data_IF_566678053600
#
_entry.id   IF_566678053600
#
_cell.length_a   1.000
_cell.length_b   1.000
_cell.length_c   1.000
_cell.angle_alpha   90.00
_cell.angle_beta   90.00
_cell.angle_gamma   90.00
#
_symmetry.space_group_name_H-M   'P 1'
#
loop_
_entity.id
_entity.type
_entity.pdbx_description
1 polymer ?
#
# COMPACT_ATOMS: atom_id res chain seq x y z
N UNK A 1 87.93 19.87 40.79
CA UNK A 1 88.48 19.11 40.93
C UNK A 1 87.60 18.15 41.86
N UNK A 2 87.28 16.81 41.37
CA UNK A 2 85.98 15.37 41.91
C UNK A 2 84.49 15.45 42.50
N UNK A 3 83.97 15.25 41.51
CA UNK A 3 82.72 14.12 41.68
C UNK A 3 82.42 13.93 43.55
N UNK A 4 80.99 13.98 43.59
CA UNK A 4 80.88 12.30 44.16
C UNK A 4 79.08 12.58 45.95
N UNK A 5 78.71 11.92 45.20
CA UNK A 5 77.85 11.32 46.23
C UNK A 5 76.44 12.18 47.41
N UNK A 6 75.58 11.52 46.92
CA UNK A 6 74.30 10.64 47.92
C UNK A 6 73.57 11.82 49.04
N UNK A 7 72.11 11.49 48.75
CA UNK A 7 70.79 10.82 49.45
C UNK A 7 70.48 11.54 50.63
N UNK A 8 69.57 11.92 50.97
CA UNK A 8 68.29 11.40 52.11
C UNK A 8 67.37 12.17 51.71
N UNK A 9 65.63 11.63 52.05
CA UNK A 9 64.45 12.46 52.40
C UNK A 9 64.22 13.30 53.59
N UNK A 10 63.10 14.07 52.48
CA UNK A 10 62.57 14.53 53.87
C UNK A 10 61.51 15.77 53.57
N UNK A 11 60.31 14.80 53.70
CA UNK A 11 58.73 15.26 53.48
C UNK A 11 58.30 16.93 53.70
N UNK A 12 57.41 17.10 52.42
CA UNK A 12 56.93 18.51 52.91
C UNK A 12 55.64 18.92 51.59
N UNK A 13 54.29 18.77 52.04
CA UNK A 13 52.76 19.10 51.85
C UNK A 13 52.70 19.08 50.11
N UNK A 14 52.13 17.73 49.19
CA UNK A 14 51.66 18.44 48.31
C UNK A 14 50.23 18.33 48.46
N UNK A 15 49.55 19.78 47.98
CA UNK A 15 48.59 20.39 48.08
C UNK A 15 47.42 19.48 47.05
N UNK A 16 46.56 18.67 47.96
CA UNK A 16 45.55 17.60 47.19
C UNK A 16 44.68 19.19 46.66
N UNK A 17 44.33 19.21 45.29
CA UNK A 17 43.68 20.18 44.62
C UNK A 17 42.97 19.19 44.42
N UNK A 18 41.37 18.92 45.34
CA UNK A 18 39.98 18.41 44.74
C UNK A 18 39.76 18.79 43.92
N UNK A 19 40.20 18.69 42.02
CA UNK A 19 38.97 18.84 41.30
C UNK A 19 37.84 18.09 41.32
N UNK A 20 36.54 18.88 41.64
CA UNK A 20 35.65 18.34 42.07
C UNK A 20 35.18 18.11 40.15
N UNK A 21 35.76 17.17 39.66
CA UNK A 21 35.09 17.04 38.26
C UNK A 21 33.61 16.69 38.62
N UNK A 22 32.52 17.63 38.32
CA UNK A 22 31.29 16.93 38.37
C UNK A 22 31.44 16.47 36.42
N UNK A 23 30.89 15.02 36.91
CA UNK A 23 31.31 14.07 36.16
C UNK A 23 29.30 14.64 35.05
N UNK A 24 29.55 15.32 34.92
CA UNK A 24 28.54 15.55 33.52
C UNK A 24 28.30 14.17 32.58
N UNK A 25 27.74 13.25 33.48
CA UNK A 25 27.11 12.34 32.62
C UNK A 25 26.74 12.36 31.46
N UNK A 26 27.48 11.98 30.68
CA UNK A 26 26.78 12.13 29.35
C UNK A 26 25.55 11.06 29.09
N UNK A 27 24.32 11.74 29.39
CA UNK A 27 23.35 10.76 29.28
C UNK A 27 23.76 10.70 27.91
N UNK A 28 23.96 8.85 27.44
CA UNK A 28 23.77 8.86 26.13
C UNK A 28 22.51 8.69 25.76
N UNK A 29 22.13 10.55 24.97
CA UNK A 29 20.98 10.28 24.15
C UNK A 29 20.81 8.83 23.46
N UNK A 30 20.28 8.04 23.95
CA UNK A 30 19.95 6.66 23.41
C UNK A 30 19.84 7.15 22.06
N UNK A 31 20.10 7.08 20.77
CA UNK A 31 20.39 7.50 19.31
C UNK A 31 19.85 5.89 18.58
N UNK A 32 19.27 5.28 19.87
CA UNK A 32 17.68 4.54 18.92
C UNK A 32 17.03 6.18 17.79
N UNK A 33 17.16 5.97 16.73
CA UNK A 33 16.22 6.20 15.78
C UNK A 33 15.08 5.51 15.68
N UNK A 34 13.76 6.15 16.65
CA UNK A 34 12.81 5.12 16.59
C UNK A 34 12.48 4.98 15.38
N UNK A 35 12.70 3.84 15.06
CA UNK A 35 12.12 2.39 13.89
C UNK A 35 11.12 2.94 13.59
N UNK A 36 10.67 4.16 12.77
CA UNK A 36 9.37 4.45 12.24
C UNK A 36 8.77 3.79 11.22
N UNK A 37 7.63 3.04 11.84
CA UNK A 37 7.57 1.95 11.00
C UNK A 37 5.73 2.42 10.25
N UNK A 38 5.33 1.41 8.97
CA UNK A 38 4.35 1.75 8.58
C UNK A 38 3.86 0.36 7.87
N UNK A 39 3.41 -0.62 8.62
CA UNK A 39 2.97 -1.94 8.07
C UNK A 39 2.12 -1.89 6.79
N UNK A 40 2.32 -2.16 5.90
CA UNK A 40 1.77 -2.63 4.76
C UNK A 40 1.27 -3.63 4.27
N UNK A 41 1.89 -4.62 4.77
CA UNK A 41 1.41 -6.34 4.38
C UNK A 41 0.02 -6.83 4.27
N UNK A 42 0.03 -7.86 3.23
CA UNK A 42 -1.44 -8.15 3.21
C UNK A 42 -2.56 -6.84 2.13
N UNK A 43 -2.20 -5.68 2.16
CA UNK A 43 -2.58 -4.76 2.01
C UNK A 43 -2.95 -4.86 0.07
N UNK A 44 -3.62 -4.04 -0.59
CA UNK A 44 -3.63 -4.78 -1.98
C UNK A 44 -2.65 -3.71 -2.85
N UNK A 45 -2.65 -2.22 -1.95
CA UNK A 45 -1.50 -1.26 -2.82
C UNK A 45 -0.45 -1.40 -2.25
N UNK A 46 -0.18 -2.39 -1.24
CA UNK A 46 1.03 -2.42 0.07
C UNK A 46 2.04 -1.70 -0.80
N UNK A 47 2.78 -2.19 -1.79
CA UNK A 47 4.04 -1.56 -2.24
C UNK A 47 3.92 0.06 -2.81
N UNK A 48 2.66 0.57 -2.81
CA UNK A 48 2.64 2.23 -3.39
C UNK A 48 2.66 2.59 -1.91
N UNK A 49 1.53 2.04 -0.66
CA UNK A 49 1.91 2.52 0.30
C UNK A 49 3.46 2.68 1.24
N UNK A 50 4.32 1.65 0.68
CA UNK A 50 5.51 1.69 1.42
C UNK A 50 6.63 2.10 0.77
N UNK A 51 6.34 2.43 -0.69
CA UNK A 51 7.18 3.16 -1.74
C UNK A 51 6.91 4.92 -0.96
N UNK A 52 5.77 5.29 -0.82
CA UNK A 52 5.26 6.62 0.02
C UNK A 52 5.89 7.01 1.31
N UNK A 53 5.15 6.34 1.93
CA UNK A 53 5.75 5.87 3.42
C UNK A 53 7.38 6.23 3.32
N UNK A 54 8.26 5.13 2.63
CA UNK A 54 9.65 5.75 2.38
C UNK A 54 10.11 7.14 1.97
N UNK A 55 9.33 7.31 1.39
CA UNK A 55 9.53 8.77 -0.18
C UNK A 55 10.79 8.09 -0.95
N UNK A 56 10.51 6.64 -1.43
CA UNK A 56 11.50 6.00 -2.64
C UNK A 56 10.26 5.84 -4.02
N UNK A 57 9.88 7.37 -4.50
CA UNK A 57 8.71 7.98 -5.54
C UNK A 57 9.17 7.47 -6.90
N UNK A 58 10.56 7.17 -7.15
CA UNK A 58 11.34 6.72 -8.25
C UNK A 58 10.57 5.07 -8.60
N UNK A 59 10.23 4.48 -7.66
CA UNK A 59 9.42 3.17 -7.78
C UNK A 59 7.96 3.51 -7.96
N UNK A 60 7.49 4.28 -7.97
CA UNK A 60 5.72 4.33 -7.74
C UNK A 60 5.57 4.85 -8.99
N UNK A 61 4.43 3.52 -9.73
CA UNK A 61 4.35 3.90 -11.32
C UNK A 61 2.97 4.87 -11.08
N UNK A 62 2.25 4.62 -10.09
CA UNK A 62 1.26 5.67 -10.39
C UNK A 62 1.67 7.14 -9.99
N UNK A 63 1.15 8.32 -11.22
CA UNK A 63 1.29 9.23 -11.10
C UNK A 63 0.34 10.66 -10.69
N UNK A 64 0.33 11.23 -9.86
CA UNK A 64 -0.38 12.25 -9.03
C UNK A 64 -2.24 12.53 -9.97
N UNK A 65 -1.66 12.41 -11.33
CA UNK A 65 -2.63 13.01 -12.64
C UNK A 65 -3.32 11.60 -12.56
N UNK A 66 -2.66 10.50 -11.86
CA UNK A 66 -3.93 9.61 -12.63
C UNK A 66 -5.53 9.28 -11.31
N UNK A 67 -6.34 9.16 -12.22
CA UNK A 67 -7.37 8.69 -11.31
C UNK A 67 -7.34 8.03 -10.23
N UNK A 68 -6.68 6.88 -10.20
CA UNK A 68 -6.68 5.99 -9.42
C UNK A 68 -5.92 6.13 -8.04
N UNK A 69 -4.68 7.07 -8.12
CA UNK A 69 -4.48 7.76 -6.97
C UNK A 69 -5.08 8.73 -6.59
N UNK A 70 -6.11 9.84 -7.23
CA UNK A 70 -6.71 10.11 -6.57
C UNK A 70 -7.77 9.66 -5.72
N UNK A 71 -8.57 8.45 -5.68
CA UNK A 71 -9.48 7.41 -5.94
C UNK A 71 -8.68 7.26 -4.51
N UNK A 72 -7.42 6.28 -4.33
CA UNK A 72 -6.88 6.29 -3.18
C UNK A 72 -6.47 7.24 -1.93
N UNK A 73 -6.38 8.26 -2.50
CA UNK A 73 -5.75 9.64 -1.25
C UNK A 73 -7.49 10.09 -0.73
N UNK A 74 -8.35 10.36 -1.84
CA UNK A 74 -10.24 10.51 -1.59
C UNK A 74 -10.52 9.34 -0.28
N UNK A 75 -10.16 8.18 -0.45
CA UNK A 75 -10.33 7.11 0.61
C UNK A 75 -9.84 6.92 1.62
N UNK A 76 -8.54 7.46 1.72
CA UNK A 76 -7.57 7.71 2.52
C UNK A 76 -8.18 8.53 3.73
N UNK A 77 -8.43 10.17 3.26
CA UNK A 77 -9.46 10.86 3.95
C UNK A 77 -9.94 10.68 4.55
N UNK A 78 -11.32 9.76 3.74
CA UNK A 78 -12.63 9.32 4.61
C UNK A 78 -12.69 8.60 5.81
N UNK A 79 -11.28 7.72 5.46
CA UNK A 79 -10.83 6.58 6.28
C UNK A 79 -10.22 6.96 7.74
N UNK A 80 -9.50 8.12 7.32
CA UNK A 80 -8.65 8.95 8.64
C UNK A 80 -9.93 9.33 9.73
N UNK A 81 -10.41 10.22 8.75
CA UNK A 81 -12.08 11.29 9.56
C UNK A 81 -12.94 10.25 10.26
N UNK A 82 -13.11 8.78 9.78
CA UNK A 82 -13.94 7.77 10.15
C UNK A 82 -13.65 6.86 11.30
N UNK A 83 -12.16 6.68 10.67
CA UNK A 83 -11.74 5.99 12.03
C UNK A 83 -10.68 6.31 13.09
N UNK A 84 -10.59 7.82 12.85
CA UNK A 84 -9.36 8.45 13.15
C UNK A 84 -9.99 9.90 13.75
N UNK A 85 -11.39 9.88 14.38
CA UNK A 85 -12.08 11.14 14.52
C UNK A 85 -11.10 11.82 15.91
N UNK A 86 -10.71 11.17 16.61
CA UNK A 86 -9.99 11.96 18.07
C UNK A 86 -8.73 12.84 17.57
N UNK A 87 -7.95 12.01 16.55
CA UNK A 87 -6.39 12.67 16.08
C UNK A 87 -6.64 13.72 15.03
N UNK A 88 -7.80 14.02 14.93
CA UNK A 88 -8.05 15.27 13.46
C UNK A 88 -7.52 16.86 14.34
N UNK A 89 -6.71 17.41 13.80
CA UNK A 89 -6.58 18.78 14.38
C UNK A 89 -7.84 19.62 14.73
N UNK A 90 -7.29 20.75 15.33
CA UNK A 90 -8.51 21.52 15.71
C UNK A 90 -9.01 22.08 15.16
N UNK A 91 -8.35 22.73 13.50
CA UNK A 91 -8.54 23.29 12.34
C UNK A 91 -8.85 22.40 11.39
N UNK A 92 -9.55 21.25 12.20
CA UNK A 92 -9.58 20.19 11.04
C UNK A 92 -10.67 20.94 9.76
N UNK A 93 -11.08 20.66 8.80
CA UNK A 93 -11.98 20.88 7.17
C UNK A 93 -12.92 19.70 6.80
N UNK A 94 -13.89 19.67 7.34
CA UNK A 94 -14.98 18.87 6.11
C UNK A 94 -14.92 18.76 5.02
N UNK A 95 -15.07 17.29 4.17
CA UNK A 95 -14.43 16.69 3.43
C UNK A 95 -16.13 16.55 2.44
N UNK A 96 -15.86 17.61 1.79
CA UNK A 96 -17.38 17.79 0.77
C UNK A 96 -17.12 16.68 -0.52
N UNK A 97 -17.98 16.39 -1.21
CA UNK A 97 -18.31 16.00 -2.15
C UNK A 97 -19.51 16.40 -3.16
N UNK A 98 -19.75 15.90 -4.42
CA UNK A 98 -21.06 16.45 -5.14
C UNK A 98 -21.89 15.23 -4.87
N UNK A 99 -22.99 15.71 -5.08
CA UNK A 99 -23.83 14.68 -5.14
C UNK A 99 -24.89 15.43 -6.52
N UNK A 100 -25.68 14.53 -7.20
CA UNK A 100 -26.84 14.84 -7.72
C UNK A 100 -27.68 15.99 -7.14
N UNK A 101 -27.88 17.17 -7.59
CA UNK A 101 -29.07 17.73 -7.53
C UNK A 101 -30.25 17.46 -8.21
N UNK A 102 -29.98 17.33 -9.32
CA UNK A 102 -31.15 17.17 -10.39
C UNK A 102 -30.58 16.14 -11.45
N UNK A 103 -31.50 15.13 -11.79
CA UNK A 103 -31.38 14.52 -12.74
C UNK A 103 -32.20 14.56 -13.69
N UNK A 104 -32.29 14.23 -15.43
CA UNK A 104 -32.14 14.12 -16.61
C UNK A 104 -32.78 12.90 -16.97
N UNK A 105 -34.13 12.48 -16.85
CA UNK A 105 -34.22 11.26 -17.20
C UNK A 105 -35.40 10.84 -18.66
N UNK A 106 -34.38 10.19 -19.21
CA UNK A 106 -35.11 10.32 -20.68
C UNK A 106 -36.17 8.62 -20.54
N UNK A 107 -37.53 8.70 -21.23
CA UNK A 107 -38.08 7.85 -21.14
C UNK A 107 -38.49 7.08 -22.69
N UNK A 108 -38.66 6.09 -23.03
CA UNK A 108 -39.29 5.76 -24.15
C UNK A 108 -40.70 6.36 -24.30
N UNK A 109 -41.16 5.60 -25.85
CA UNK A 109 -42.34 5.75 -26.23
C UNK A 109 -43.78 5.42 -25.34
N UNK A 110 -42.92 4.40 -24.60
CA UNK A 110 -44.06 3.62 -23.84
C UNK A 110 -43.76 4.39 -22.00
N UNK A 111 -42.77 5.36 -21.67
CA UNK A 111 -42.51 4.91 -20.33
C UNK A 111 -41.53 4.56 -19.64
N UNK A 112 -40.80 3.73 -20.19
CA UNK A 112 -39.70 2.93 -19.55
C UNK A 112 -38.79 3.86 -19.51
N UNK A 113 -38.28 3.86 -18.83
CA UNK A 113 -36.60 4.90 -18.60
C UNK A 113 -35.68 4.39 -19.23
N UNK A 114 -35.03 5.06 -20.35
CA UNK A 114 -34.21 4.20 -21.34
C UNK A 114 -32.94 4.84 -20.13
N UNK A 115 -32.46 6.20 -19.87
CA UNK A 115 -31.35 7.03 -19.15
C UNK A 115 -31.24 7.51 -18.06
N UNK A 116 -30.80 7.77 -17.17
CA UNK A 116 -30.69 8.70 -16.13
C UNK A 116 -29.30 9.36 -16.41
N UNK A 117 -29.50 10.68 -16.07
CA UNK A 117 -27.78 11.10 -16.33
C UNK A 117 -27.74 12.63 -15.10
N UNK A 118 -26.92 12.82 -14.71
CA UNK A 118 -27.20 14.13 -13.64
C UNK A 118 -26.98 15.29 -14.03
N UNK A 119 -27.67 16.46 -14.87
CA UNK A 119 -27.51 17.52 -15.32
C UNK A 119 -26.78 18.67 -14.51
N UNK A 120 -27.18 18.44 -12.96
CA UNK A 120 -27.06 19.45 -11.82
C UNK A 120 -26.29 18.94 -10.84
N UNK A 121 -25.28 19.13 -10.10
CA UNK A 121 -24.41 18.80 -8.98
C UNK A 121 -23.99 19.98 -8.62
N UNK A 122 -24.41 19.55 -6.60
CA UNK A 122 -24.09 20.37 -5.59
C UNK A 122 -22.91 19.91 -4.63
N UNK A 123 -22.68 20.71 -4.43
CA UNK A 123 -21.53 20.38 -2.77
C UNK A 123 -22.01 20.24 -1.49
N UNK A 124 -21.99 19.09 -0.39
CA UNK A 124 -22.60 18.63 0.45
C UNK A 124 -21.42 18.26 1.35
N UNK A 125 -21.41 18.49 2.59
CA UNK A 125 -20.51 18.25 3.58
C UNK A 125 -20.86 16.47 3.71
N UNK A 126 -19.39 16.05 4.32
CA UNK A 126 -20.20 14.38 4.50
C UNK A 126 -19.72 14.00 5.72
N UNK A 127 -19.40 15.24 6.72
CA UNK A 127 -19.07 15.17 8.27
C UNK A 127 -18.15 14.10 8.73
N UNK A 128 -17.51 14.06 7.72
CA UNK A 128 -15.92 13.82 7.65
C UNK A 128 -15.37 14.65 7.57
N UNK A 129 -14.09 14.77 8.79
CA UNK A 129 -13.06 15.64 8.60
C UNK A 129 -11.75 15.40 8.08
N UNK A 130 -10.95 16.32 7.28
CA UNK A 130 -9.22 15.88 7.00
C UNK A 130 -8.82 17.06 7.72
N UNK A 131 -7.49 17.10 8.06
CA UNK A 131 -6.28 17.67 8.01
C UNK A 131 -6.09 18.48 6.86
N UNK A 132 -6.23 20.05 7.01
CA UNK A 132 -6.04 21.29 6.16
C UNK A 132 -5.65 20.88 4.49
N UNK A 133 -4.55 20.84 4.94
CA UNK A 133 -2.75 20.75 4.17
C UNK A 133 -3.09 19.38 3.12
N UNK A 134 -3.55 18.12 4.09
CA UNK A 134 -3.76 17.03 2.87
C UNK A 134 -4.98 17.04 1.91
N UNK A 135 -6.43 17.74 2.66
CA UNK A 135 -7.28 18.38 2.27
C UNK A 135 -7.00 18.90 0.85
N UNK A 136 -6.46 20.30 1.08
CA UNK A 136 -6.00 21.16 0.00
C UNK A 136 -5.08 20.51 -1.14
N UNK A 137 -4.33 19.42 -0.81
CA UNK A 137 -3.64 18.93 -1.81
C UNK A 137 -4.13 17.97 -2.56
N UNK A 138 -5.34 17.25 -2.07
CA UNK A 138 -5.80 16.35 -2.65
C UNK A 138 -7.15 17.58 -3.89
N UNK A 139 -7.90 18.32 -3.04
CA UNK A 139 -8.10 19.61 -4.03
C UNK A 139 -7.50 20.63 -5.29
N UNK A 140 -6.00 20.10 -5.08
CA UNK A 140 -5.24 20.42 -6.45
C UNK A 140 -5.61 19.88 -6.98
N UNK A 141 -5.10 18.63 -6.66
CA UNK A 141 -5.29 17.17 -7.85
C UNK A 141 -6.42 17.36 -8.70
N UNK A 142 -7.53 17.54 -7.52
CA UNK A 142 -9.27 16.67 -7.97
C UNK A 142 -9.16 18.25 -9.08
N UNK A 143 -9.05 19.62 -8.72
CA UNK A 143 -9.04 20.43 -9.99
C UNK A 143 -8.29 20.32 -11.07
N UNK A 144 -7.22 20.02 -11.19
CA UNK A 144 -6.77 19.52 -12.35
C UNK A 144 -7.15 18.64 -13.24
N UNK A 145 -7.43 17.66 -12.36
CA UNK A 145 -8.27 16.37 -13.73
C UNK A 145 -9.75 17.01 -13.72
N UNK A 146 -10.48 17.50 -12.91
CA UNK A 146 -11.75 18.29 -13.52
C UNK A 146 -11.32 19.43 -15.02
N UNK A 147 -10.25 20.12 -14.93
CA UNK A 147 -9.69 21.24 -16.25
C UNK A 147 -9.93 19.72 -16.84
N UNK A 148 -9.52 18.89 -16.65
CA UNK A 148 -8.97 17.66 -18.29
C UNK A 148 -9.81 17.04 -18.65
N UNK A 149 -11.33 17.28 -18.11
CA UNK A 149 -12.65 16.47 -18.77
C UNK A 149 -12.78 15.12 -18.25
N UNK A 150 -12.41 15.02 -16.88
CA UNK A 150 -12.10 13.71 -15.91
C UNK A 150 -13.19 13.50 -15.16
N UNK A 151 -14.61 14.32 -15.17
CA UNK A 151 -15.34 14.78 -14.24
C UNK A 151 -16.33 13.47 -14.16
N UNK A 152 -16.14 12.88 -14.72
CA UNK A 152 -17.38 11.55 -14.95
C UNK A 152 -16.48 10.72 -14.17
N UNK A 153 -15.40 10.35 -14.37
CA UNK A 153 -14.42 9.02 -13.12
C UNK A 153 -14.49 9.75 -11.91
N UNK A 154 -14.91 10.89 -11.53
CA UNK A 154 -14.78 11.45 -10.07
C UNK A 154 -16.27 10.66 -9.74
N UNK A 155 -17.60 11.28 -10.34
CA UNK A 155 -18.58 10.40 -10.09
C UNK A 155 -18.88 9.03 -9.77
N UNK A 156 -18.15 8.35 -10.76
CA UNK A 156 -17.90 6.77 -10.50
C UNK A 156 -16.93 6.79 -8.88
N UNK A 157 -15.83 7.49 -8.71
CA UNK A 157 -15.15 6.51 -7.68
C UNK A 157 -15.83 7.49 -5.88
N UNK A 158 -16.87 8.31 -6.30
CA UNK A 158 -17.84 8.56 -4.55
C UNK A 158 -19.44 7.72 -4.77
N UNK A 159 -19.47 7.63 -5.95
CA UNK A 159 -20.71 6.68 -6.01
C UNK A 159 -20.47 4.96 -6.11
N UNK A 160 -20.46 4.02 -5.13
CA UNK A 160 -20.69 2.89 -5.30
C UNK A 160 -21.24 1.85 -6.50
N UNK A 161 -22.25 3.06 -6.87
CA UNK A 161 -23.57 2.02 -7.67
C UNK A 161 -23.01 2.63 -9.48
N UNK A 162 -22.24 3.93 -9.49
CA UNK A 162 -22.22 4.47 -10.67
C UNK A 162 -20.84 3.55 -11.69
N UNK A 163 -20.79 2.42 -10.87
CA UNK A 163 -19.47 1.98 -11.55
C UNK A 163 -19.64 0.71 -13.19
N UNK A 164 -19.90 1.24 -14.55
CA UNK A 164 -19.36 0.33 -15.60
C UNK A 164 -18.99 -0.93 -15.37
N UNK A 165 -19.37 -1.55 -16.70
CA UNK A 165 -18.89 -3.06 -16.52
C UNK A 165 -17.63 -3.22 -16.67
N UNK A 166 -16.47 -2.45 -16.08
CA UNK A 166 -15.26 -2.77 -16.33
C UNK A 166 -14.99 -3.74 -14.88
N UNK A 167 -14.91 -4.95 -14.73
CA UNK A 167 -14.06 -6.02 -13.62
C UNK A 167 -13.27 -5.84 -13.15
N UNK A 168 -11.88 -4.91 -13.91
CA UNK A 168 -11.02 -4.59 -13.43
C UNK A 168 -10.82 -3.88 -11.98
N UNK A 169 -11.54 -2.56 -12.72
CA UNK A 169 -12.16 -1.31 -11.90
C UNK A 169 -12.57 -2.00 -10.34
N UNK A 170 -13.65 -2.62 -10.40
CA UNK A 170 -14.54 -3.20 -9.49
C UNK A 170 -13.30 -4.09 -8.65
N UNK A 171 -12.09 -4.35 -9.00
CA UNK A 171 -11.55 -5.45 -8.01
C UNK A 171 -10.62 -4.51 -7.43
N UNK A 172 -9.88 -3.59 -8.42
CA UNK A 172 -9.08 -2.12 -7.36
C UNK A 172 -10.15 -1.52 -6.82
N UNK A 173 -11.56 -1.20 -6.79
CA UNK A 173 -12.30 -0.57 -5.69
C UNK A 173 -12.49 -1.52 -4.74
N UNK A 174 -12.66 -2.68 -4.85
CA UNK A 174 -12.70 -3.44 -3.83
C UNK A 174 -11.48 -3.84 -2.77
N UNK A 175 -10.34 -3.86 -3.65
CA UNK A 175 -8.83 -3.85 -3.14
C UNK A 175 -8.70 -2.90 -1.75
N UNK A 176 -9.39 -1.72 -2.93
CA UNK A 176 -9.02 -0.19 -1.97
C UNK A 176 -9.77 -0.08 -0.37
N UNK A 177 -11.39 -0.70 -1.05
CA UNK A 177 -12.03 -0.79 0.48
C UNK A 177 -11.45 -1.83 1.49
N UNK A 178 -11.25 -2.75 0.87
CA UNK A 178 -10.26 -3.83 1.76
C UNK A 178 -9.25 -3.07 2.93
N UNK A 179 -8.21 -2.33 2.45
CA UNK A 179 -7.10 -1.62 2.76
C UNK A 179 -7.32 -0.78 3.41
N UNK A 180 -8.14 0.07 3.39
CA UNK A 180 -9.37 0.96 4.38
C UNK A 180 -9.74 0.27 5.51
N UNK A 181 -10.28 -1.04 5.01
CA UNK A 181 -10.95 -1.33 5.97
C UNK A 181 -9.63 -1.85 7.59
N UNK A 182 -8.33 -2.20 7.07
CA UNK A 182 -7.53 -2.47 7.61
C UNK A 182 -6.28 -1.03 8.19
N UNK A 183 -6.14 -0.42 7.11
CA UNK A 183 -4.78 0.45 7.25
C UNK A 183 -4.44 0.79 8.76
N UNK A 184 -5.62 1.44 9.35
CA UNK A 184 -5.60 1.84 10.76
C UNK A 184 -5.75 1.03 11.69
N UNK A 185 -6.07 -0.53 11.64
CA UNK A 185 -5.65 -1.32 12.45
C UNK A 185 -4.24 -2.10 12.56
N UNK A 186 -3.95 -1.95 11.30
CA UNK A 186 -2.39 -2.00 11.27
C UNK A 186 -1.47 -1.04 11.65
N UNK A 187 -2.07 0.55 11.30
CA UNK A 187 -1.11 1.01 12.19
C UNK A 187 -2.01 2.41 12.80
N UNK A 188 -1.63 2.35 13.80
CA UNK A 188 -1.83 3.60 14.92
C UNK A 188 -2.04 4.67 14.21
N UNK A 189 -3.67 5.58 14.66
CA UNK A 189 -3.58 6.82 14.36
C UNK A 189 -2.61 7.82 14.32
N UNK A 190 -2.34 7.69 15.42
CA UNK A 190 -1.22 8.60 15.71
C UNK A 190 0.08 8.62 15.61
N UNK A 191 0.20 7.19 15.15
CA UNK A 191 1.67 6.99 14.95
C UNK A 191 2.73 8.21 13.84
N UNK A 192 4.04 7.92 14.57
CA UNK A 192 4.94 8.56 13.81
C UNK A 192 5.01 8.44 12.33
N UNK A 193 4.51 6.88 12.14
CA UNK A 193 4.39 6.38 10.89
C UNK A 193 3.32 7.06 9.70
N UNK A 194 2.32 6.74 10.62
CA UNK A 194 1.02 7.49 9.70
C UNK A 194 1.33 8.60 9.37
N UNK A 195 1.97 9.34 10.49
CA UNK A 195 2.02 10.91 9.78
C UNK A 195 3.14 11.27 9.01
N UNK A 196 4.64 10.50 8.55
CA UNK A 196 5.70 10.37 7.53
C UNK A 196 4.75 9.61 6.25
N UNK A 197 3.46 9.06 6.25
CA UNK A 197 3.06 8.26 5.43
C UNK A 197 2.22 9.56 5.00
N UNK A 198 1.46 10.76 5.72
CA UNK A 198 0.36 11.63 5.50
C UNK A 198 1.13 12.49 4.95
N UNK A 199 2.28 12.90 5.19
CA UNK A 199 3.51 13.78 4.89
C UNK A 199 3.65 13.35 3.11
N UNK A 200 4.12 12.33 2.64
CA UNK A 200 4.75 12.23 2.10
C UNK A 200 3.64 11.89 0.83
N UNK A 201 2.59 11.53 1.08
CA UNK A 201 1.32 11.46 0.59
C UNK A 201 0.89 12.71 -0.22
N UNK A 202 1.20 13.93 1.10
CA UNK A 202 1.23 15.28 -0.04
C UNK A 202 2.01 15.81 -0.34
N UNK A 203 3.07 15.78 -0.33
CA UNK A 203 4.01 15.71 -0.98
C UNK A 203 4.13 14.99 -2.52
N UNK A 204 3.72 14.09 -2.41
CA UNK A 204 3.72 13.14 -3.82
C UNK A 204 2.47 13.73 -4.35
N UNK A 205 1.45 14.06 -4.07
CA UNK A 205 0.90 14.88 -4.68
C UNK A 205 0.69 16.19 -5.17
N UNK A 206 1.79 16.72 -4.59
CA UNK A 206 2.12 18.15 -5.10
C UNK A 206 3.23 17.96 -6.11
N UNK A 207 3.38 17.09 -6.50
CA UNK A 207 4.61 16.92 -7.36
C UNK A 207 5.79 17.22 -6.19
N UNK A 208 6.23 17.74 -5.30
CA UNK A 208 7.30 17.83 -4.65
C UNK A 208 7.96 16.82 -3.96
N UNK A 209 9.36 16.89 -3.79
CA UNK A 209 10.60 15.88 -3.57
C UNK A 209 10.01 15.07 -2.47
N UNK A 210 10.30 14.03 -1.92
CA UNK A 210 9.95 12.94 -1.15
C UNK A 210 10.53 13.44 0.21
N UNK A 211 10.14 13.61 1.66
CA UNK A 211 11.01 12.95 2.80
C UNK A 211 11.63 11.55 2.50
N UNK A 212 13.09 11.32 2.25
CA UNK A 212 13.59 9.93 1.83
C UNK A 212 14.22 9.18 3.19
N UNK A 213 13.82 7.93 2.92
CA UNK A 213 14.76 7.13 4.55
C UNK A 213 15.10 6.55 3.82
N UNK A 214 16.32 6.26 4.27
CA UNK A 214 17.44 5.70 3.98
C UNK A 214 17.90 3.94 3.52
N UNK A 215 16.69 3.26 4.43
CA UNK A 215 16.59 1.50 4.22
C UNK A 215 15.74 1.39 3.15
N UNK A 216 16.46 1.13 2.12
CA UNK A 216 15.75 0.36 0.93
C UNK A 216 14.10 -0.59 1.36
N UNK A 217 13.25 -0.26 0.34
CA UNK A 217 11.93 -0.92 0.48
C UNK A 217 12.21 -2.05 -0.14
N UNK A 218 11.15 -3.16 0.86
CA UNK A 218 11.49 -4.52 0.84
C UNK A 218 10.84 -4.74 -0.50
N UNK A 219 9.78 -4.36 -1.34
CA UNK A 219 9.51 -5.02 -2.50
C UNK A 219 10.53 -3.85 -3.56
N UNK A 220 11.15 -2.93 -3.67
CA UNK A 220 12.22 -3.00 -4.30
C UNK A 220 13.43 -4.05 -3.80
N UNK A 221 14.04 -4.06 -3.05
CA UNK A 221 14.83 -5.10 -2.81
C UNK A 221 14.79 -6.29 -3.10
N UNK A 222 12.86 -6.96 -2.95
CA UNK A 222 12.80 -8.45 -3.73
C UNK A 222 12.94 -8.23 -5.22
N UNK A 223 12.41 -7.32 -6.17
CA UNK A 223 11.98 -6.98 -7.07
C UNK A 223 13.53 -7.05 -8.09
N UNK A 224 15.01 -6.54 -7.02
CA UNK A 224 16.63 -6.70 -7.65
C UNK A 224 16.77 -7.89 -7.26
N UNK A 225 16.65 -8.62 -5.76
CA UNK A 225 17.00 -10.01 -6.12
C UNK A 225 16.39 -11.26 -6.76
N UNK A 226 15.39 -10.56 -7.66
CA UNK A 226 14.28 -11.60 -8.13
C UNK A 226 13.89 -13.00 -6.72
N UNK A 227 13.02 -14.03 -7.58
CA UNK A 227 12.64 -15.02 -7.16
C UNK A 227 13.89 -15.89 -6.67
N UNK A 228 13.43 -16.73 -5.65
CA UNK A 228 13.96 -18.15 -4.88
C UNK A 228 14.88 -18.50 -5.90
N UNK A 229 15.86 -19.33 -5.74
CA UNK A 229 16.93 -20.71 -6.61
C UNK A 229 16.70 -21.35 -5.43
N UNK A 230 16.54 -23.21 -5.75
CA UNK A 230 15.57 -24.18 -5.36
C UNK A 230 14.63 -24.51 -5.56
N UNK A 231 14.19 -26.17 -4.55
CA UNK A 231 13.08 -26.54 -4.61
C UNK A 231 12.12 -25.32 -4.18
N UNK A 232 10.95 -24.97 -4.43
CA UNK A 232 9.89 -24.05 -4.07
C UNK A 232 8.83 -24.90 -3.43
N UNK A 233 8.06 -25.02 -2.81
CA UNK A 233 6.22 -25.36 -2.79
C UNK A 233 5.53 -24.32 -3.29
N UNK A 234 5.44 -24.52 -4.76
CA UNK A 234 4.66 -24.02 -5.96
C UNK A 234 3.22 -23.84 -5.22
N UNK A 235 3.05 -25.14 -5.04
CA UNK A 235 1.07 -25.50 -4.66
C UNK A 235 0.77 -24.32 -3.68
N UNK A 236 1.36 -23.94 -2.34
CA UNK A 236 1.11 -22.96 -1.25
C UNK A 236 1.10 -21.99 -1.75
N UNK A 237 2.55 -21.60 -2.92
CA UNK A 237 2.63 -20.02 -3.40
C UNK A 237 1.26 -19.80 -4.35
N UNK A 238 0.87 -21.00 -5.02
CA UNK A 238 -0.27 -20.68 -6.09
C UNK A 238 -1.54 -20.53 -4.85
N UNK A 239 -1.68 -21.15 -4.02
CA UNK A 239 -3.05 -21.49 -3.06
C UNK A 239 -3.47 -20.14 -2.24
N UNK A 240 -2.05 -19.64 -2.38
CA UNK A 240 -2.18 -18.03 -1.26
C UNK A 240 -2.49 -16.63 -2.68
N UNK A 241 -1.47 -16.61 -3.32
CA UNK A 241 -2.13 -15.90 -4.27
C UNK A 241 -3.76 -16.05 -4.88
N UNK A 242 -3.92 -16.71 -4.93
CA UNK A 242 -5.18 -17.29 -5.26
C UNK A 242 -6.43 -16.76 -4.55
N UNK A 243 -5.89 -16.94 -3.44
CA UNK A 243 -7.20 -16.51 -2.35
C UNK A 243 -6.58 -15.34 -1.82
N UNK A 244 -5.23 -14.51 -2.15
CA UNK A 244 -6.04 -13.45 -2.03
C UNK A 244 -6.50 -12.41 -3.17
N UNK A 245 -6.36 -12.87 -4.30
CA UNK A 245 -7.23 -12.30 -5.50
C UNK A 245 -8.42 -12.61 -5.43
N UNK A 246 -8.95 -13.47 -4.69
CA UNK A 246 -10.29 -13.90 -4.57
C UNK A 246 -10.94 -13.36 -3.49
N UNK A 247 -10.65 -12.45 -2.75
CA UNK A 247 -10.93 -11.52 -1.72
C UNK A 247 -11.98 -10.36 -2.34
N UNK A 248 -11.87 -10.28 -3.39
CA UNK A 248 -12.10 -9.08 -4.29
C UNK A 248 -13.64 -9.69 -5.31
N UNK A 249 -13.20 -11.00 -5.70
CA UNK A 249 -14.79 -11.53 -6.43
C UNK A 249 -16.02 -11.41 -5.65
N UNK A 250 -16.63 -11.14 -6.53
CA UNK A 250 -18.22 -10.95 -6.44
C UNK A 250 -18.80 -11.74 -6.16
N UNK A 251 -19.16 -13.15 -6.88
CA UNK A 251 -19.85 -14.34 -6.81
C UNK A 251 -19.43 -15.61 -6.31
N UNK A 252 -18.12 -15.83 -6.28
CA UNK A 252 -17.55 -16.89 -6.57
C UNK A 252 -16.72 -16.58 -5.04
N UNK A 253 -16.43 -17.68 -4.36
CA UNK A 253 -15.62 -17.88 -3.21
C UNK A 253 -14.63 -19.32 -3.60
N UNK A 254 -13.22 -18.84 -3.36
CA UNK A 254 -12.42 -19.94 -3.25
C UNK A 254 -12.11 -20.73 -2.19
N UNK A 255 -11.82 -21.92 -2.46
CA UNK A 255 -11.96 -23.05 -1.69
C UNK A 255 -10.11 -23.42 -1.15
N UNK A 256 -9.58 -22.57 0.33
CA UNK A 256 -8.54 -22.72 0.54
C UNK A 256 -7.74 -24.19 0.42
N UNK A 257 -6.76 -24.45 0.09
CA UNK A 257 -5.96 -25.70 0.21
C UNK A 257 -6.35 -26.53 -1.64
N UNK A 258 -6.93 -25.85 -2.11
CA UNK A 258 -7.76 -26.79 -3.49
C UNK A 258 -6.79 -26.76 -4.33
N UNK A 259 -5.71 -26.41 -4.64
CA UNK A 259 -4.82 -26.24 -5.76
C UNK A 259 -4.41 -27.60 -5.94
N UNK A 260 -4.56 -27.93 -7.55
CA UNK A 260 -3.84 -29.29 -7.88
C UNK A 260 -3.56 -29.55 -9.19
N UNK A 261 -3.07 -30.71 -9.67
CA UNK A 261 -2.53 -30.55 -11.32
C UNK A 261 -1.60 -29.19 -11.37
N UNK A 262 -0.54 -29.09 -10.88
CA UNK A 262 0.49 -28.19 -10.89
C UNK A 262 1.44 -28.77 -11.93
N UNK A 263 1.55 -27.73 -13.00
CA UNK A 263 2.54 -28.39 -14.16
C UNK A 263 3.43 -26.93 -14.41
N UNK A 264 4.56 -26.86 -14.22
CA UNK A 264 5.79 -26.07 -14.82
C UNK A 264 5.72 -25.93 -16.15
N UNK A 265 5.35 -25.05 -17.15
CA UNK A 265 5.15 -25.13 -18.35
C UNK A 265 7.10 -24.46 -18.93
N UNK A 266 7.62 -23.42 -18.37
CA UNK A 266 8.76 -23.19 -18.45
C UNK A 266 9.71 -22.58 -17.90
N UNK A 267 10.85 -22.77 -17.65
CA UNK A 267 12.02 -22.47 -16.41
C UNK A 267 12.93 -20.93 -17.08
N UNK A 268 13.71 -20.30 -16.73
CA UNK A 268 14.64 -19.67 -17.29
C UNK A 268 15.96 -20.59 -16.55
N UNK A 269 16.49 -19.20 -17.08
CA UNK A 269 18.41 -20.33 -16.80
C UNK A 269 18.76 -20.88 -15.43
N UNK A 270 17.99 -20.19 -14.61
CA UNK A 270 18.30 -20.52 -13.47
C UNK A 270 17.67 -21.18 -12.57
N UNK A 271 16.56 -22.34 -13.21
CA UNK A 271 15.89 -22.96 -13.02
C UNK A 271 14.63 -22.58 -12.50
N UNK A 272 14.03 -21.21 -12.44
CA UNK A 272 12.65 -20.68 -11.69
C UNK A 272 11.98 -20.95 -12.47
N UNK A 273 10.27 -20.80 -12.22
CA UNK A 273 9.40 -20.49 -13.03
C UNK A 273 10.00 -19.71 -13.92
N UNK A 274 8.82 -19.89 -15.23
CA UNK A 274 8.49 -18.74 -15.82
C UNK A 274 7.29 -18.81 -16.49
N UNK A 275 6.78 -19.31 -16.71
CA UNK A 275 5.09 -20.18 -16.52
C UNK A 275 4.73 -21.10 -16.16
N UNK A 276 3.48 -21.10 -15.05
CA UNK A 276 2.99 -22.57 -14.28
C UNK A 276 1.78 -22.24 -14.41
N UNK A 277 1.02 -23.71 -14.68
CA UNK A 277 -0.98 -23.50 -13.99
C UNK A 277 -1.02 -24.92 -13.51
N UNK A 278 -2.23 -24.36 -13.14
CA UNK A 278 -3.18 -25.10 -11.53
C UNK A 278 -4.24 -25.19 -11.84
N UNK A 279 -4.97 -26.49 -11.14
CA UNK A 279 -6.52 -26.59 -11.08
C UNK A 279 -6.45 -25.86 -9.33
N UNK A 280 -7.58 -25.34 -9.31
CA UNK A 280 -8.67 -24.99 -8.23
C UNK A 280 -10.01 -24.96 -7.93
N UNK A 281 -10.54 -25.26 -6.93
CA UNK A 281 -11.92 -25.29 -6.35
C UNK A 281 -12.53 -23.88 -6.05
N UNK A 282 -13.61 -23.42 -6.54
CA UNK A 282 -14.86 -22.29 -6.36
C UNK A 282 -15.67 -23.15 -5.78
N UNK A 283 -16.96 -22.00 -4.79
CA UNK A 283 -17.90 -22.37 -4.33
C UNK A 283 -18.98 -21.10 -4.98
N UNK A 284 -19.89 -21.47 -6.04
CA UNK A 284 -20.62 -20.18 -6.89
C UNK A 284 -21.77 -20.41 -6.12
N UNK A 285 -23.01 -19.88 -7.11
CA UNK A 285 -24.57 -20.27 -7.18
C UNK A 285 -24.97 -21.77 -6.38
N UNK A 286 -24.76 -22.52 -5.60
CA UNK A 286 -25.43 -23.71 -5.26
C UNK A 286 -24.51 -24.53 -5.24
N UNK A 287 -23.35 -24.93 -6.28
CA UNK A 287 -22.67 -25.83 -6.41
C UNK A 287 -20.73 -25.54 -6.29
N UNK A 288 -20.17 -26.51 -6.35
CA UNK A 288 -18.93 -26.37 -6.15
C UNK A 288 -18.40 -26.86 -7.66
N UNK A 289 -17.58 -26.01 -8.11
CA UNK A 289 -16.69 -25.57 -9.48
C UNK A 289 -15.33 -26.05 -9.29
N UNK A 290 -14.78 -25.91 -10.77
CA UNK A 290 -13.53 -25.84 -10.71
C UNK A 290 -13.08 -24.92 -11.54
N UNK A 291 -11.88 -24.18 -11.59
CA UNK A 291 -11.01 -23.23 -12.41
C UNK A 291 -10.03 -23.81 -12.86
N UNK A 292 -9.26 -23.10 -13.56
CA UNK A 292 -7.58 -23.23 -13.54
C UNK A 292 -7.06 -21.49 -13.89
N UNK A 293 -5.72 -21.26 -13.32
CA UNK A 293 -5.26 -20.87 -12.91
C UNK A 293 -3.66 -20.41 -13.65
N UNK A 294 -3.07 -19.45 -14.63
CA UNK A 294 -2.03 -19.89 -14.86
C UNK A 294 -1.45 -18.34 -14.11
N UNK A 295 -0.23 -18.63 -13.67
CA UNK A 295 0.67 -17.15 -13.25
C UNK A 295 1.93 -17.37 -14.20
N UNK A 296 2.72 -16.21 -14.49
CA UNK A 296 4.01 -15.78 -15.55
C UNK A 296 4.32 -15.20 -14.27
N UNK A 297 6.05 -15.16 -14.57
CA UNK A 297 7.11 -15.41 -13.81
C UNK A 297 7.93 -14.02 -14.34
N UNK A 298 8.25 -12.99 -14.01
CA UNK A 298 9.32 -12.29 -13.80
C UNK A 298 10.50 -12.55 -12.89
N UNK A 299 11.58 -12.58 -13.98
CA UNK A 299 12.72 -12.30 -12.89
C UNK A 299 12.71 -13.45 -11.74
N UNK A 300 11.60 -14.83 -12.31
CA UNK A 300 11.65 -15.55 -11.13
C UNK A 300 10.31 -15.02 -10.07
N UNK A 301 10.26 -14.13 -9.99
CA UNK A 301 8.63 -13.57 -9.00
C UNK A 301 7.57 -13.67 -9.64
N UNK A 302 6.05 -14.14 -9.03
CA UNK A 302 5.02 -13.93 -9.67
C UNK A 302 4.66 -12.84 -10.14
N UNK A 303 4.39 -12.47 -11.54
CA UNK A 303 4.04 -11.10 -11.96
C UNK A 303 2.66 -11.01 -12.37
N UNK A 304 2.18 -11.81 -13.43
CA UNK A 304 0.09 -11.87 -13.63
C UNK A 304 -0.11 -13.07 -13.38
N UNK A 305 -1.19 -13.18 -12.50
CA UNK A 305 -2.19 -14.28 -12.51
C UNK A 305 -3.33 -13.92 -13.22
N UNK A 306 -3.69 -15.34 -13.90
CA UNK A 306 -4.58 -15.43 -15.08
C UNK A 306 -5.84 -16.22 -14.48
N UNK A 307 -7.50 -16.31 -14.72
CA UNK A 307 -8.30 -17.04 -14.31
C UNK A 307 -8.77 -17.94 -15.75
N UNK A 308 -9.32 -18.37 -15.10
CA UNK A 308 -10.14 -19.19 -16.31
C UNK A 308 -11.49 -18.45 -17.13
N UNK A 309 -11.71 -17.78 -16.42
CA UNK A 309 -13.04 -16.85 -16.65
C UNK A 309 -12.58 -15.51 -17.52
N UNK A 310 -11.04 -15.10 -16.74
CA UNK A 310 -10.55 -13.64 -17.30
C UNK A 310 -9.23 -14.18 -17.93
N UNK A 311 -8.87 -14.94 -18.77
CA UNK A 311 -7.64 -15.83 -19.24
C UNK A 311 -6.64 -14.68 -20.16
N UNK A 312 -7.19 -13.37 -20.24
CA UNK A 312 -6.19 -12.39 -21.32
C UNK A 312 -6.17 -10.82 -20.04
N UNK A 313 -6.71 -11.13 -18.88
CA UNK A 313 -6.31 -9.98 -17.97
C UNK A 313 -5.53 -10.72 -17.17
N UNK A 314 -4.57 -9.54 -16.60
CA UNK A 314 -3.81 -9.49 -16.52
C UNK A 314 -3.82 -9.21 -14.76
N UNK A 315 -3.94 -10.14 -13.58
CA UNK A 315 -4.04 -9.68 -12.32
C UNK A 315 -2.71 -9.47 -11.54
N UNK A 316 -2.27 -8.55 -11.08
CA UNK A 316 -1.12 -7.93 -10.60
C UNK A 316 -0.77 -9.17 -9.64
N UNK A 317 0.25 -9.68 -8.95
CA UNK A 317 0.63 -10.34 -8.14
C UNK A 317 -0.07 -9.80 -6.94
N UNK A 318 -0.05 -9.98 -5.65
CA UNK A 318 0.06 -9.16 -3.99
C UNK A 318 1.47 -9.58 -4.13
N UNK A 319 1.99 -7.90 -3.46
CA UNK A 319 3.23 -7.85 -3.36
C UNK A 319 4.14 -8.42 -2.32
N UNK A 320 2.92 -8.13 -1.08
CA UNK A 320 3.36 -9.04 0.23
C UNK A 320 3.55 -10.97 0.24
N UNK A 321 2.92 -10.88 -0.39
CA UNK A 321 3.12 -12.92 -0.89
C UNK A 321 4.56 -12.83 -1.89
N UNK A 322 4.68 -11.83 -2.93
CA UNK A 322 5.63 -12.17 -3.56
C UNK A 322 7.09 -11.81 -2.80
N UNK A 323 6.90 -11.16 -2.00
CA UNK A 323 7.91 -10.47 -1.12
C UNK A 323 8.33 -11.55 -0.08
N UNK A 324 7.46 -12.39 0.36
CA UNK A 324 7.46 -13.56 1.40
C UNK A 324 7.71 -14.68 0.26
N UNK A 325 7.43 -15.06 -0.83
CA UNK A 325 8.26 -15.70 -1.32
C UNK A 325 9.39 -15.45 -1.88
N UNK A 326 10.46 -14.20 -2.35
CA UNK A 326 11.50 -14.29 -2.78
C UNK A 326 12.38 -14.03 -1.54
N UNK A 327 11.48 -13.83 0.01
CA UNK A 327 12.60 -14.10 0.93
C UNK A 327 12.84 -16.08 1.59
N UNK A 328 12.19 -16.95 0.71
CA UNK A 328 11.87 -17.91 0.96
C UNK A 328 11.00 -18.72 2.06
N UNK A 329 9.92 -18.06 2.19
CA UNK A 329 9.07 -18.22 2.84
C UNK A 329 8.42 -19.83 2.87
N UNK A 330 8.11 -19.68 1.14
CA UNK A 330 7.58 -21.10 0.35
C UNK A 330 8.63 -21.93 0.02
N UNK A 331 10.11 -22.65 0.82
CA UNK A 331 10.69 -23.60 0.56
C UNK A 331 9.89 -24.76 1.27
N UNK A 332 10.03 -25.86 -0.42
CA UNK A 332 9.73 -26.83 0.48
C UNK A 332 10.82 -27.63 1.08
N UNK A 333 9.89 -28.48 2.67
CA UNK A 333 10.38 -29.27 3.51
C UNK A 333 11.28 -30.36 2.89
#
# INVERSE_FOLDING_TARGET
>A
MRNFFTSLLGLGFVFVITASFVNKSIENLDNREQVIEFHTDGLYYAEFYDYLFRGHYENIELKPSDSEFLMIFEQYLRTFGKQCPTYSPSNKVEIMEQVCATEEVSRNIYGNELSRVCIEWKWVGTRLYARPDLYNAKMEIESTQRANGLQTVFAMITDPNAMGNSVDLMHKVKGLQNDMAQIFKLNPCNSPGVRRFEENLKLFALNKSAIRMQGSSKYASMKKSGGPIGTQNLTKLFDDLVANQAQTWSFNRYVPNSISGLVIQSKDTEGRPVNATANYSYKGFGSSANGWVRISFTNGLPDCIYFFDFPNNCKTANSSIVASYAQGNYRAN
#
